data_IF_853260061285
#
_entry.id   IF_853260061285
#
_cell.length_a   1.000
_cell.length_b   1.000
_cell.length_c   1.000
_cell.angle_alpha   90.00
_cell.angle_beta   90.00
_cell.angle_gamma   90.00
#
_symmetry.space_group_name_H-M   'P 1'
#
loop_
_entity.id
_entity.type
_entity.pdbx_description
1 polymer ?
#
# COMPACT_ATOMS: atom_id res chain seq x y z
N UNK A 1 16.75 16.72 15.28
CA UNK A 1 16.47 17.33 14.09
C UNK A 1 15.60 16.40 12.97
N UNK A 2 16.53 15.87 12.51
CA UNK A 2 15.91 14.30 12.45
C UNK A 2 15.07 13.21 12.74
N UNK A 3 14.62 13.51 13.79
CA UNK A 3 13.79 12.58 14.93
C UNK A 3 12.64 12.70 14.43
N UNK A 4 12.18 14.07 14.15
CA UNK A 4 10.82 15.25 13.92
C UNK A 4 10.43 14.65 12.72
N UNK A 5 11.67 14.63 11.71
CA UNK A 5 11.20 14.25 9.90
C UNK A 5 11.31 12.77 10.03
N UNK A 6 11.43 11.86 11.03
CA UNK A 6 11.44 10.75 11.02
C UNK A 6 10.00 9.94 11.64
N UNK A 7 9.81 10.91 12.43
CA UNK A 7 8.26 10.76 13.34
C UNK A 7 7.29 10.78 12.34
N UNK A 8 7.30 12.36 11.65
CA UNK A 8 6.39 13.04 10.17
C UNK A 8 6.01 11.54 9.45
N UNK A 9 7.52 11.00 8.50
CA UNK A 9 7.34 10.02 7.87
C UNK A 9 6.45 8.85 8.38
N UNK A 10 6.86 8.02 9.10
CA UNK A 10 6.03 7.01 9.99
C UNK A 10 4.42 7.81 10.42
N UNK A 11 4.49 8.95 10.57
CA UNK A 11 3.14 9.09 10.75
C UNK A 11 2.10 9.02 9.28
N UNK A 12 3.01 9.98 8.33
CA UNK A 12 2.26 9.31 6.74
C UNK A 12 2.25 8.41 6.45
N UNK A 13 3.00 6.94 6.70
CA UNK A 13 2.88 5.76 6.60
C UNK A 13 1.91 5.11 7.00
N UNK A 14 1.90 4.99 8.33
CA UNK A 14 0.48 4.84 8.56
C UNK A 14 -0.70 5.48 8.58
N UNK A 15 -0.77 6.79 8.14
CA UNK A 15 -1.93 7.52 7.76
C UNK A 15 -2.15 6.06 6.00
N UNK A 16 -1.08 6.22 5.48
CA UNK A 16 -1.69 6.12 3.69
C UNK A 16 -1.69 4.50 4.07
N UNK A 17 -1.18 3.49 5.02
CA UNK A 17 -1.49 2.13 5.86
C UNK A 17 -3.07 1.91 5.74
N UNK A 18 -3.80 3.03 6.62
CA UNK A 18 -4.85 2.64 6.89
C UNK A 18 -5.74 3.50 5.44
N UNK A 19 -6.07 4.18 4.97
CA UNK A 19 -6.49 4.51 3.41
C UNK A 19 -6.18 3.40 2.82
N UNK A 20 -5.23 2.38 2.31
CA UNK A 20 -4.94 1.35 1.36
C UNK A 20 -5.84 0.14 2.17
N UNK A 21 -6.30 0.33 3.24
CA UNK A 21 -7.31 -1.04 3.26
C UNK A 21 -8.56 -0.36 3.37
N UNK A 22 -9.04 0.72 4.09
CA UNK A 22 -10.57 1.18 3.91
C UNK A 22 -11.05 1.65 3.04
N UNK A 23 -10.22 1.40 1.74
CA UNK A 23 -10.93 1.59 0.70
C UNK A 23 -11.44 0.03 -0.38
N UNK A 24 -12.56 0.13 -0.52
CA UNK A 24 -13.00 -0.83 -1.32
C UNK A 24 -13.01 -1.32 -3.06
N UNK A 25 -12.05 -0.06 -3.60
CA UNK A 25 -11.69 -0.20 -4.71
C UNK A 25 -10.53 -0.64 -4.72
N UNK A 26 -9.97 -1.97 -5.23
CA UNK A 26 -8.59 -2.68 -5.44
C UNK A 26 -7.60 -1.94 -5.74
N UNK A 27 -7.73 -0.81 -6.79
CA UNK A 27 -7.22 0.25 -7.64
C UNK A 27 -6.58 1.18 -6.49
N UNK A 28 -7.77 2.00 -5.99
CA UNK A 28 -7.35 2.79 -5.01
C UNK A 28 -6.38 2.05 -3.89
N UNK A 29 -6.63 0.80 -2.71
CA UNK A 29 -5.75 0.21 -2.20
C UNK A 29 -4.04 0.15 -2.48
N UNK A 30 -4.14 -0.46 -4.01
CA UNK A 30 -2.98 -0.77 -4.58
C UNK A 30 -1.61 0.67 -4.56
N UNK A 31 -2.44 1.88 -4.80
CA UNK A 31 -2.19 3.42 -4.74
C UNK A 31 -2.05 3.63 -3.55
N UNK A 32 -2.64 3.31 -2.39
CA UNK A 32 -1.99 3.68 -0.91
C UNK A 32 -0.63 2.72 -0.66
N UNK A 33 -0.82 1.07 -0.78
CA UNK A 33 0.30 0.30 -0.52
C UNK A 33 1.98 0.98 -1.16
N UNK A 34 1.56 1.54 -2.89
CA UNK A 34 2.69 2.25 -3.21
C UNK A 34 3.03 3.80 -2.81
N UNK A 35 2.50 4.04 -1.94
CA UNK A 35 2.28 5.45 -1.26
C UNK A 35 3.56 4.67 0.09
N UNK A 36 2.82 3.52 1.03
CA UNK A 36 3.57 3.20 1.95
C UNK A 36 4.79 2.96 1.65
N UNK A 37 5.12 2.02 0.18
CA UNK A 37 6.38 1.57 -0.27
C UNK A 37 7.41 3.31 -0.29
N UNK A 38 6.48 3.97 -1.06
CA UNK A 38 7.34 5.55 -1.15
C UNK A 38 8.29 5.99 0.39
N UNK A 39 7.09 6.03 1.09
CA UNK A 39 7.56 6.74 2.26
C UNK A 39 8.54 5.98 2.89
N UNK A 40 8.23 4.54 2.77
CA UNK A 40 9.61 3.39 3.30
C UNK A 40 10.91 3.41 2.53
N UNK A 41 10.86 3.76 1.23
CA UNK A 41 12.41 4.27 0.48
C UNK A 41 12.44 5.67 1.26
N UNK A 42 11.86 6.55 1.28
CA UNK A 42 11.97 7.46 2.03
C UNK A 42 13.71 7.46 3.40
N UNK A 43 12.42 6.52 4.13
CA UNK A 43 12.54 6.39 5.49
C UNK A 43 14.14 5.49 5.43
N UNK A 44 14.10 4.98 4.46
CA UNK A 44 15.71 4.38 4.39
C UNK A 44 16.92 4.92 4.18
N UNK A 45 16.50 5.80 2.97
CA UNK A 45 17.62 7.40 2.79
C UNK A 45 17.73 8.07 4.31
N UNK A 46 16.57 8.02 4.95
CA UNK A 46 17.51 8.90 5.96
C UNK A 46 18.27 8.00 6.98
N UNK A 47 17.88 6.83 7.19
CA UNK A 47 18.65 5.86 7.90
C UNK A 47 20.16 5.67 6.89
N UNK A 48 20.39 6.14 6.36
CA UNK A 48 21.54 6.30 6.08
C UNK A 48 22.38 4.91 5.00
N UNK A 49 20.57 3.93 4.31
CA UNK A 49 20.89 3.03 4.04
C UNK A 49 20.64 3.12 2.06
N UNK A 50 21.21 3.50 1.57
CA UNK A 50 20.77 4.37 -0.17
C UNK A 50 20.18 3.01 -0.90
N UNK A 51 21.45 1.55 -0.27
CA UNK A 51 21.42 0.69 -1.77
C UNK A 51 19.98 0.06 -0.95
N UNK A 52 19.54 0.30 0.22
CA UNK A 52 18.43 -0.56 0.52
C UNK A 52 16.70 0.56 0.05
N UNK A 53 17.03 1.61 0.36
CA UNK A 53 16.23 2.56 -0.67
C UNK A 53 15.93 2.44 -1.81
N UNK A 54 17.19 2.66 -2.74
CA UNK A 54 17.13 2.22 -4.15
C UNK A 54 16.35 1.23 -4.78
N UNK A 55 16.09 0.17 -4.30
CA UNK A 55 15.52 -1.50 -4.47
C UNK A 55 14.07 -1.51 -3.80
N UNK A 56 14.03 -0.68 -2.19
CA UNK A 56 12.77 -0.41 -2.08
C UNK A 56 11.63 0.42 -2.67
N UNK A 57 12.20 1.60 -3.52
CA UNK A 57 11.48 2.44 -4.47
C UNK A 57 11.27 1.55 -5.95
N UNK A 58 12.46 0.72 -6.53
CA UNK A 58 12.02 0.07 -7.51
C UNK A 58 10.85 -0.97 -7.28
N UNK A 59 11.26 -2.31 -6.42
CA UNK A 59 10.17 -3.35 -5.71
C UNK A 59 9.07 -2.87 -5.28
N UNK A 60 8.30 -2.06 -4.02
CA UNK A 60 7.52 -1.75 -3.79
C UNK A 60 6.96 -0.60 -4.29
N UNK A 61 7.46 0.83 -4.68
CA UNK A 61 6.65 1.62 -5.11
C UNK A 61 6.17 1.15 -6.74
N UNK A 62 7.06 0.52 -7.76
CA UNK A 62 6.76 0.24 -9.01
C UNK A 62 6.46 -0.93 -9.06
N UNK A 63 7.24 -2.29 -8.72
CA UNK A 63 7.24 -3.32 -9.01
C UNK A 63 5.77 -4.43 -8.44
N UNK A 64 5.90 -3.90 -7.43
CA UNK A 64 4.65 -4.65 -6.64
C UNK A 64 3.36 -4.10 -6.81
N UNK A 65 3.57 -2.82 -7.18
CA UNK A 65 2.36 -1.82 -7.78
C UNK A 65 1.70 -2.40 -9.24
N UNK A 66 2.72 -2.50 -9.93
CA UNK A 66 2.50 -2.77 -11.33
C UNK A 66 1.86 -4.24 -11.35
N UNK A 67 2.46 -5.05 -10.66
CA UNK A 67 1.84 -6.62 -10.52
C UNK A 67 0.30 -6.67 -9.95
N UNK A 68 0.22 -5.94 -9.17
CA UNK A 68 -1.21 -5.59 -8.90
C UNK A 68 -1.96 -5.29 -9.35
N UNK A 69 -1.90 -3.83 -9.95
CA UNK A 69 -2.42 -4.09 -11.02
C UNK A 69 -3.06 -4.74 -12.25
N UNK A 70 -1.90 -5.10 -12.65
CA UNK A 70 -2.13 -6.22 -13.81
C UNK A 70 -2.99 -7.19 -14.03
N UNK A 71 -2.84 -7.82 -11.96
CA UNK A 71 -3.93 -8.99 -11.49
C UNK A 71 -5.24 -8.47 -11.10
N UNK A 72 -5.53 -7.01 -10.96
CA UNK A 72 -7.09 -6.30 -10.79
C UNK A 72 -7.09 -6.12 -12.39
N UNK A 73 -6.78 -6.09 -13.27
CA UNK A 73 -6.73 -5.86 -14.47
C UNK A 73 -7.49 -7.15 -14.98
N UNK A 74 -7.17 -8.16 -14.69
CA UNK A 74 -7.33 -9.77 -15.13
C UNK A 74 -8.49 -10.19 -14.11
N UNK A 75 -9.25 -9.59 -12.99
CA UNK A 75 -9.81 -10.07 -11.84
C UNK A 75 -11.06 -8.36 -11.92
N UNK A 76 -11.68 -9.06 -10.89
CA UNK A 76 -12.62 -7.87 -10.48
C UNK A 76 -11.97 -6.54 -10.02
N UNK A 77 -12.88 -4.89 -9.79
CA UNK A 77 -11.91 -4.24 -9.04
C UNK A 77 -13.10 -3.46 -7.89
N UNK A 78 -13.55 -3.75 -7.53
CA UNK A 78 -14.59 -3.90 -6.18
C UNK A 78 -14.22 -4.92 -5.49
N UNK A 79 -14.14 -4.71 -3.89
CA UNK A 79 -14.13 -5.78 -3.36
C UNK A 79 -16.02 -6.06 -3.21
N UNK A 80 -16.01 -7.43 -3.83
CA UNK A 80 -17.77 -8.08 -3.78
C UNK A 80 -18.18 -8.05 -2.29
N UNK A 81 -19.05 -6.96 -1.41
CA UNK A 81 -19.64 -7.22 -0.76
C UNK A 81 -21.13 -8.44 -0.98
N UNK A 82 -20.27 -9.45 -0.73
CA UNK A 82 -21.40 -11.11 -0.51
C UNK A 82 -21.30 -10.67 0.73
N UNK A 83 -22.52 -9.62 1.00
CA UNK A 83 -23.28 -9.94 2.31
C UNK A 83 -24.34 -10.72 2.00
N UNK A 84 -24.37 -11.86 1.52
CA UNK A 84 -25.32 -13.08 1.47
C UNK A 84 -26.44 -12.34 2.41
N UNK A 85 -27.60 -11.77 1.11
CA UNK A 85 -29.26 -11.52 1.65
C UNK A 85 -30.02 -13.39 1.13
N UNK A 86 -29.12 -14.23 2.25
CA UNK A 86 -29.81 -15.76 2.16
C UNK A 86 -29.26 -16.36 3.38
N UNK A 87 -30.29 -17.00 4.17
CA UNK A 87 -30.37 -17.37 5.17
C UNK A 87 -29.69 -19.29 4.98
N UNK A 88 -28.79 -19.60 3.35
CA UNK A 88 -28.50 -20.72 3.28
C UNK A 88 -26.94 -20.73 3.01
N UNK A 89 -26.15 -19.23 3.12
CA UNK A 89 -24.63 -19.12 2.82
C UNK A 89 -23.97 -19.06 4.10
N UNK A 90 -24.97 -19.42 5.56
CA UNK A 90 -24.42 -19.73 6.83
C UNK A 90 -24.03 -21.00 7.42
N UNK A 91 -23.59 -22.33 6.71
CA UNK A 91 -23.37 -23.33 6.82
C UNK A 91 -22.14 -24.01 5.87
#
# INVERSE_FOLDING_TARGET
MSDWVAIFIAALMIISAIFAVEWGDLLAAVVGMAAVSLFASIAFFFLQAPDVAMVEAAIGAALSAAVFIFTIKRTERYESEEEGTGWWVRW
#
